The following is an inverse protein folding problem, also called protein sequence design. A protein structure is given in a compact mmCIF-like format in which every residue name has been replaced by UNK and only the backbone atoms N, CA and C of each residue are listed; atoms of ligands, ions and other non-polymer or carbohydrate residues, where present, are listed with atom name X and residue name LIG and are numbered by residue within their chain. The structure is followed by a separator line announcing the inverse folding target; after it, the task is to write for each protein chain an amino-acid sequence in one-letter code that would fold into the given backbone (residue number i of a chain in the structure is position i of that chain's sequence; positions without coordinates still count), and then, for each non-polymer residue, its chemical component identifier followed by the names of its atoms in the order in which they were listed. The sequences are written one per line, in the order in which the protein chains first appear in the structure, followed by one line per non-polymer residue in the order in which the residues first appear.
data_IF_958950810981
#
_entry.id   IF_958950810981
#
_cell.length_a   1.000
_cell.length_b   1.000
_cell.length_c   1.000
_cell.angle_alpha   90.00
_cell.angle_beta   90.00
_cell.angle_gamma   90.00
#
_symmetry.space_group_name_H-M   'P 1'
#
loop_
_entity.id
_entity.type
_entity.pdbx_description
1 polymer ?
#
# COMPACT_ATOMS: atom_id res chain seq x y z
N UNK A 1 3.47 -4.90 60.07
CA UNK A 1 4.92 -5.04 59.46
C UNK A 1 4.37 -5.64 58.06
N UNK A 2 4.62 -5.04 57.03
CA UNK A 2 4.35 -5.34 55.82
C UNK A 2 3.49 -6.81 54.79
N UNK A 3 2.42 -6.40 54.84
CA UNK A 3 1.94 -6.88 53.30
C UNK A 3 2.60 -5.59 52.85
N UNK A 4 2.81 -6.21 51.64
CA UNK A 4 3.25 -4.81 50.40
C UNK A 4 3.77 -5.80 48.96
N UNK A 5 2.92 -5.27 48.29
CA UNK A 5 3.57 -5.03 46.81
C UNK A 5 4.19 -5.86 45.90
N UNK A 6 3.53 -7.07 45.16
CA UNK A 6 3.52 -8.23 44.17
C UNK A 6 2.34 -8.12 43.28
N UNK A 7 1.80 -7.14 42.87
CA UNK A 7 0.56 -7.22 41.97
C UNK A 7 0.52 -6.03 41.10
N UNK A 8 1.50 -5.11 40.27
CA UNK A 8 1.48 -4.44 39.75
C UNK A 8 2.60 -4.11 39.27
N UNK A 9 2.48 -5.19 37.91
CA UNK A 9 3.93 -5.46 37.52
C UNK A 9 3.75 -6.35 35.51
N UNK A 10 2.60 -6.06 35.48
CA UNK A 10 1.81 -7.33 34.36
C UNK A 10 1.09 -6.27 33.19
N UNK A 11 0.89 -4.80 33.56
CA UNK A 11 0.66 -3.73 33.00
C UNK A 11 1.97 -2.56 32.38
N UNK A 12 3.00 -2.91 31.69
CA UNK A 12 3.94 -1.74 30.99
C UNK A 12 4.59 -2.70 30.12
N UNK A 13 4.33 -3.81 29.20
CA UNK A 13 5.30 -4.67 28.00
C UNK A 13 4.44 -4.79 26.99
N UNK A 14 3.51 -4.21 27.02
CA UNK A 14 2.70 -4.74 25.38
C UNK A 14 2.79 -3.74 24.40
N UNK A 15 3.82 -2.93 24.37
CA UNK A 15 3.74 -1.47 23.36
C UNK A 15 5.32 -1.86 22.32
N UNK A 16 5.66 -2.57 22.78
CA UNK A 16 7.52 -2.30 21.63
C UNK A 16 7.37 -3.92 21.09
N UNK A 17 6.64 -4.72 20.62
CA UNK A 17 6.93 -5.98 19.45
C UNK A 17 6.80 -5.26 18.64
N UNK A 18 7.47 -5.23 17.76
CA UNK A 18 7.19 -5.13 16.41
C UNK A 18 6.71 -6.41 15.65
N UNK A 19 5.94 -6.14 14.69
CA UNK A 19 4.71 -6.46 14.37
C UNK A 19 4.79 -8.00 13.72
N UNK A 20 5.81 -8.30 13.75
CA UNK A 20 6.69 -10.13 12.72
C UNK A 20 6.35 -10.88 13.47
N UNK A 21 5.94 -10.35 15.09
CA UNK A 21 5.84 -11.30 16.21
C UNK A 21 4.12 -12.07 16.27
N UNK A 22 3.61 -11.34 15.49
CA UNK A 22 1.87 -11.13 15.27
C UNK A 22 1.66 -12.64 14.63
N UNK A 23 2.66 -12.47 13.23
CA UNK A 23 2.43 -13.68 12.05
C UNK A 23 3.48 -14.85 12.80
N UNK A 24 3.67 -15.04 14.02
CA UNK A 24 4.88 -16.33 14.49
C UNK A 24 4.21 -16.60 15.69
N UNK A 25 3.42 -17.71 16.03
CA UNK A 25 3.75 -18.37 17.46
C UNK A 25 1.75 -18.54 18.39
N UNK A 26 1.36 -20.28 17.94
CA UNK A 26 -0.01 -20.18 18.88
C UNK A 26 0.56 -21.66 18.61
N UNK A 27 1.65 -22.03 19.50
CA UNK A 27 2.07 -23.37 20.29
C UNK A 27 1.22 -23.64 21.37
N UNK A 28 0.83 -25.08 21.70
CA UNK A 28 0.50 -25.65 22.92
C UNK A 28 1.45 -26.23 23.92
N UNK A 29 1.57 -25.48 25.26
CA UNK A 29 2.35 -26.42 26.00
C UNK A 29 1.59 -27.46 26.72
N UNK A 30 2.25 -28.60 26.14
CA UNK A 30 1.77 -29.78 27.45
C UNK A 30 2.88 -30.37 28.57
N UNK A 31 2.49 -30.44 29.54
CA UNK A 31 2.86 -30.96 30.91
C UNK A 31 3.83 -31.99 30.66
N UNK A 32 5.60 -32.59 31.19
CA UNK A 32 6.08 -33.24 31.52
C UNK A 32 6.61 -33.87 32.82
N UNK A 33 6.13 -34.71 33.18
CA UNK A 33 6.78 -35.00 34.69
C UNK A 33 8.28 -35.46 34.88
N UNK A 34 8.62 -35.19 36.43
CA UNK A 34 9.75 -35.52 36.55
C UNK A 34 10.11 -36.78 37.36
N UNK A 35 11.04 -37.60 36.71
CA UNK A 35 11.79 -38.92 37.55
C UNK A 35 13.09 -38.79 37.44
N UNK A 36 13.70 -38.77 39.00
CA UNK A 36 14.99 -38.79 38.78
C UNK A 36 16.29 -39.68 38.85
N UNK A 37 17.48 -39.44 38.64
CA UNK A 37 18.39 -40.32 39.16
C UNK A 37 19.42 -39.75 39.26
N UNK A 38 20.99 -39.72 39.75
CA UNK A 38 21.87 -38.85 39.57
C UNK A 38 23.34 -39.38 38.61
N UNK A 39 23.99 -38.74 38.09
CA UNK A 39 25.38 -38.74 36.94
C UNK A 39 25.76 -39.28 35.68
N UNK A 40 24.56 -39.28 35.23
CA UNK A 40 24.33 -39.17 33.72
C UNK A 40 23.35 -37.79 32.97
N UNK A 41 23.40 -37.08 34.55
CA UNK A 41 22.37 -35.98 34.62
C UNK A 41 23.36 -34.47 33.89
N UNK A 42 24.47 -34.68 34.35
CA UNK A 42 25.68 -33.52 33.86
C UNK A 42 26.26 -33.39 32.43
N UNK A 43 26.23 -34.84 31.88
CA UNK A 43 26.43 -35.02 30.17
C UNK A 43 25.21 -34.66 29.29
N UNK A 44 24.23 -35.08 29.79
CA UNK A 44 22.68 -34.78 29.18
C UNK A 44 22.17 -33.68 29.46
N UNK A 45 22.62 -32.58 30.60
CA UNK A 45 22.45 -31.17 31.16
C UNK A 45 22.86 -30.65 29.48
N UNK A 46 24.47 -30.82 29.89
CA UNK A 46 25.39 -29.82 28.99
C UNK A 46 24.94 -30.05 27.75
N UNK A 47 24.50 -31.36 27.09
CA UNK A 47 23.86 -31.36 25.43
C UNK A 47 22.91 -31.16 25.05
N UNK A 48 21.49 -31.13 26.35
CA UNK A 48 20.23 -30.52 26.25
C UNK A 48 20.34 -28.94 25.71
N UNK A 49 21.18 -28.15 27.17
CA UNK A 49 21.59 -26.81 26.86
C UNK A 49 22.55 -26.65 25.59
N UNK A 50 23.19 -27.19 25.03
CA UNK A 50 24.24 -26.96 24.06
C UNK A 50 23.03 -27.12 22.87
N UNK A 51 22.53 -28.14 22.83
CA UNK A 51 21.40 -28.15 22.02
C UNK A 51 20.01 -27.43 22.04
N UNK A 52 19.94 -27.12 23.05
CA UNK A 52 18.93 -25.37 22.94
C UNK A 52 19.14 -24.09 23.12
N UNK A 53 20.60 -23.65 23.18
CA UNK A 53 21.89 -22.90 22.53
C UNK A 53 21.58 -22.82 21.23
N UNK A 54 21.62 -23.79 20.48
CA UNK A 54 21.83 -23.79 19.02
C UNK A 54 20.36 -23.90 18.33
N UNK A 55 19.65 -24.30 18.68
CA UNK A 55 18.53 -24.12 18.55
C UNK A 55 17.48 -22.78 18.66
N UNK A 56 18.00 -21.95 19.61
CA UNK A 56 18.22 -20.57 19.66
C UNK A 56 18.90 -19.46 18.97
N UNK A 57 19.59 -19.86 18.52
CA UNK A 57 20.76 -19.48 17.39
C UNK A 57 20.16 -19.73 16.40
N UNK A 58 19.68 -20.93 16.15
CA UNK A 58 19.34 -21.04 14.64
C UNK A 58 17.68 -20.34 14.51
N UNK A 59 16.73 -20.47 15.53
CA UNK A 59 15.96 -19.57 15.30
C UNK A 59 16.05 -18.16 15.51
N UNK A 60 17.00 -17.53 15.59
CA UNK A 60 17.45 -16.14 16.14
C UNK A 60 18.12 -15.63 14.88
N UNK A 61 19.19 -16.46 13.89
CA UNK A 61 19.58 -16.14 12.75
C UNK A 61 18.31 -16.00 11.34
N UNK A 62 17.36 -17.26 12.07
CA UNK A 62 16.37 -17.61 11.36
C UNK A 62 15.41 -16.10 10.62
N UNK A 63 15.04 -15.63 12.32
CA UNK A 63 14.17 -14.48 12.68
C UNK A 63 15.44 -13.19 11.89
N UNK A 64 16.16 -13.05 11.85
CA UNK A 64 17.14 -12.12 11.25
C UNK A 64 16.63 -11.58 9.63
N UNK A 65 17.19 -13.33 8.99
CA UNK A 65 17.02 -13.35 7.79
C UNK A 65 16.27 -12.98 7.06
N UNK A 66 14.65 -13.66 7.66
CA UNK A 66 13.60 -13.01 7.77
C UNK A 66 13.11 -11.87 7.48
N UNK A 67 13.50 -10.91 8.65
CA UNK A 67 13.25 -9.39 8.98
C UNK A 67 14.15 -8.61 7.93
N UNK A 68 15.39 -9.32 7.37
CA UNK A 68 16.43 -8.50 6.39
C UNK A 68 15.26 -8.27 5.36
N UNK A 69 14.59 -9.33 4.14
CA UNK A 69 14.04 -9.04 3.41
C UNK A 69 12.44 -8.11 3.81
N UNK A 70 11.71 -8.08 4.55
CA UNK A 70 10.70 -8.00 4.76
C UNK A 70 10.36 -5.82 4.82
N UNK A 71 11.60 -5.61 5.02
CA UNK A 71 12.15 -4.05 4.77
C UNK A 71 13.25 -3.69 3.95
N UNK A 72 13.58 -4.08 3.24
CA UNK A 72 14.53 -3.80 1.86
C UNK A 72 14.10 -2.75 1.04
N UNK A 73 12.60 -2.29 0.55
CA UNK A 73 12.51 -1.45 -0.40
C UNK A 73 12.66 -0.20 0.19
N UNK A 74 13.48 0.63 -0.83
CA UNK A 74 13.99 1.94 -0.46
C UNK A 74 12.84 3.43 -1.45
N UNK A 75 12.19 2.91 -2.14
CA UNK A 75 10.91 3.52 -2.62
C UNK A 75 9.55 2.85 -2.95
N UNK A 76 8.49 4.18 -2.64
CA UNK A 76 7.39 3.79 -2.39
C UNK A 76 6.25 4.90 -3.74
N UNK A 77 5.44 3.85 -4.05
CA UNK A 77 4.56 4.79 -5.41
C UNK A 77 3.08 4.94 -4.73
N UNK A 78 2.93 6.32 -4.80
CA UNK A 78 1.88 7.09 -4.34
C UNK A 78 1.00 7.30 -5.64
N UNK A 79 0.19 6.80 -5.82
CA UNK A 79 -1.22 6.36 -7.44
C UNK A 79 -2.36 6.84 -6.86
N UNK A 80 -2.22 8.10 -7.93
CA UNK A 80 -3.63 8.71 -7.75
C UNK A 80 -4.42 8.28 -9.43
N UNK A 81 -5.63 7.52 -9.33
CA UNK A 81 -6.60 7.34 -10.70
C UNK A 81 -7.67 8.61 -10.99
N UNK A 82 -7.63 8.43 -12.47
CA UNK A 82 -8.74 9.34 -13.00
C UNK A 82 -9.88 8.51 -12.85
N UNK A 83 -10.92 8.79 -12.40
CA UNK A 83 -12.12 7.53 -12.42
C UNK A 83 -12.82 7.94 -14.10
N UNK A 84 -12.80 9.67 -14.95
CA UNK A 84 -13.34 9.87 -15.95
C UNK A 84 -12.52 8.49 -17.29
N UNK A 85 -11.60 7.93 -17.05
CA UNK A 85 -10.51 7.26 -18.27
C UNK A 85 -10.89 6.00 -17.83
N UNK A 86 -10.82 5.27 -16.19
CA UNK A 86 -10.80 3.88 -15.24
C UNK A 86 -11.60 3.05 -16.26
N UNK A 87 -12.71 3.27 -16.53
CA UNK A 87 -14.22 2.38 -16.77
C UNK A 87 -13.50 1.88 -18.32
N UNK A 88 -12.38 2.93 -19.08
CA UNK A 88 -12.37 2.84 -20.59
C UNK A 88 -11.41 1.36 -20.96
N UNK A 89 -10.21 1.75 -19.88
CA UNK A 89 -8.92 0.20 -19.18
C UNK A 89 -9.88 -0.69 -18.60
N UNK A 90 -10.99 -1.06 -18.36
CA UNK A 90 -11.17 -2.03 -17.61
C UNK A 90 -11.76 -3.14 -18.33
N UNK A 91 -11.89 -4.50 -17.78
CA UNK A 91 -11.93 -5.51 -18.62
C UNK A 91 -13.36 -5.45 -18.31
N UNK A 92 -14.04 -5.82 -19.91
CA UNK A 92 -15.42 -6.35 -19.82
C UNK A 92 -15.83 -7.68 -18.63
N UNK A 93 -15.44 -8.17 -18.25
CA UNK A 93 -15.42 -8.85 -16.99
C UNK A 93 -16.39 -8.11 -15.87
N UNK A 94 -15.78 -7.10 -15.55
CA UNK A 94 -15.99 -6.39 -14.39
C UNK A 94 -17.13 -5.09 -15.23
N UNK A 95 -17.86 -5.07 -14.11
CA UNK A 95 -19.10 -3.76 -13.90
C UNK A 95 -18.50 -2.59 -13.19
N UNK A 96 -18.34 -1.53 -14.25
CA UNK A 96 -17.95 -0.02 -13.92
C UNK A 96 -19.16 0.71 -13.04
N UNK A 97 -18.38 0.99 -11.84
CA UNK A 97 -19.38 1.80 -11.33
C UNK A 97 -18.71 3.10 -10.59
N UNK A 98 -18.65 4.52 -10.85
CA UNK A 98 -18.09 5.46 -10.82
C UNK A 98 -19.70 6.42 -9.83
N UNK A 99 -18.95 6.67 -8.57
CA UNK A 99 -19.97 7.07 -7.48
C UNK A 99 -20.03 8.53 -7.92
N UNK A 100 -21.34 8.68 -7.93
CA UNK A 100 -21.93 10.31 -8.30
C UNK A 100 -21.30 11.46 -8.18
N UNK A 101 -20.54 10.94 -6.43
CA UNK A 101 -20.00 12.80 -5.68
C UNK A 101 -18.16 12.33 -5.94
N UNK A 102 -18.39 11.42 -6.70
CA UNK A 102 -16.67 11.77 -7.14
C UNK A 102 -16.65 12.28 -8.42
N UNK A 103 -15.42 13.49 -8.08
CA UNK A 103 -15.51 14.51 -9.19
C UNK A 103 -13.97 14.93 -9.51
N UNK A 104 -13.04 13.99 -8.58
CA UNK A 104 -11.81 14.48 -8.57
C UNK A 104 -10.89 12.68 -8.75
N UNK A 105 -9.71 13.54 -9.10
CA UNK A 105 -8.50 12.10 -8.68
C UNK A 105 -8.48 11.81 -7.50
N UNK A 106 -8.60 10.20 -7.46
CA UNK A 106 -8.59 9.34 -6.23
C UNK A 106 -7.59 8.60 -5.74
N UNK A 107 -7.32 8.48 -5.16
CA UNK A 107 -6.16 7.15 -4.63
C UNK A 107 -6.74 5.98 -5.53
N UNK A 108 -5.68 5.26 -6.03
CA UNK A 108 -5.69 4.14 -6.46
C UNK A 108 -4.93 3.06 -5.12
N UNK A 109 -3.84 3.79 -4.52
CA UNK A 109 -2.46 2.99 -4.21
C UNK A 109 -1.41 3.82 -3.32
N UNK A 110 -0.87 3.28 -2.03
CA UNK A 110 0.21 3.57 -1.72
C UNK A 110 0.96 2.01 -1.19
N UNK A 111 2.12 2.24 -2.59
CA UNK A 111 2.57 0.43 -3.00
C UNK A 111 3.70 0.65 -2.78
N UNK A 112 4.96 0.33 -2.08
CA UNK A 112 6.61 -0.50 -1.43
C UNK A 112 6.99 -0.89 -3.12
N UNK A 113 7.88 -0.48 -3.11
CA UNK A 113 8.45 -0.77 -5.04
C UNK A 113 8.54 -2.26 -4.92
N UNK A 114 8.35 -3.17 -5.60
CA UNK A 114 8.97 -4.75 -5.72
C UNK A 114 8.91 -5.50 -4.87
N UNK A 115 7.98 -4.90 -4.04
CA UNK A 115 7.57 -6.12 -3.13
C UNK A 115 6.24 -6.02 -2.63
N UNK A 116 5.11 -7.30 -2.08
CA UNK A 116 3.78 -7.51 -2.21
C UNK A 116 3.78 -8.29 -1.04
N UNK A 117 2.65 -8.66 -0.82
CA UNK A 117 1.96 -9.37 0.11
C UNK A 117 3.02 -9.98 1.35
N UNK A 118 3.28 -9.09 1.98
CA UNK A 118 4.53 -9.55 3.20
C UNK A 118 3.89 -9.94 4.32
N UNK A 119 2.90 -9.90 4.52
CA UNK A 119 1.99 -10.59 5.68
C UNK A 119 0.72 -11.03 5.69
N UNK A 120 0.67 -11.55 4.48
CA UNK A 120 -0.92 -12.11 3.90
C UNK A 120 -2.17 -12.65 5.42
N UNK A 121 -1.63 -13.14 6.52
CA UNK A 121 -2.39 -13.38 7.94
C UNK A 121 -2.55 -12.31 8.30
N UNK A 122 -2.15 -10.73 8.62
CA UNK A 122 -2.33 -9.24 8.71
C UNK A 122 -3.59 -8.82 8.18
N UNK A 123 -5.00 -9.59 7.93
CA UNK A 123 -6.17 -9.22 7.58
C UNK A 123 -6.35 -7.67 8.18
N UNK A 124 -7.01 -6.87 7.56
CA UNK A 124 -7.86 -5.26 7.62
C UNK A 124 -9.40 -6.09 8.63
N UNK A 125 -9.47 -5.13 9.29
CA UNK A 125 -10.97 -4.78 10.33
C UNK A 125 -11.33 -3.81 10.36
N UNK A 126 -12.63 -4.06 9.97
CA UNK A 126 -13.14 -2.31 10.00
C UNK A 126 -12.77 -1.50 11.24
N UNK A 127 -12.65 -2.09 12.38
CA UNK A 127 -12.53 -1.53 13.47
C UNK A 127 -10.96 -0.77 13.88
N UNK A 128 -9.75 -1.36 12.32
CA UNK A 128 -8.61 -1.08 12.25
C UNK A 128 -8.29 0.56 11.57
N UNK A 129 -9.63 0.49 10.70
CA UNK A 129 -9.67 1.78 10.18
C UNK A 129 -9.75 3.13 11.24
N UNK A 130 -10.40 3.12 12.31
CA UNK A 130 -10.67 3.88 13.34
C UNK A 130 -11.84 5.19 12.64
N UNK A 131 -11.70 6.47 12.57
CA UNK A 131 -12.43 7.00 11.80
C UNK A 131 -12.39 7.71 10.87
N UNK A 132 -11.36 6.45 10.02
CA UNK A 132 -11.02 6.98 8.32
C UNK A 132 -12.29 6.62 7.75
N UNK A 133 -13.11 5.76 8.08
CA UNK A 133 -14.16 5.08 6.67
C UNK A 133 -14.41 6.38 5.67
N UNK A 134 -15.11 7.42 6.64
CA UNK A 134 -15.65 8.59 5.45
C UNK A 134 -14.99 8.87 4.87
N UNK A 135 -13.33 9.45 5.31
CA UNK A 135 -12.49 9.97 4.42
C UNK A 135 -12.42 8.80 2.88
N UNK A 136 -12.36 7.81 3.53
CA UNK A 136 -11.80 6.52 2.61
C UNK A 136 -12.74 6.45 1.52
N UNK A 137 -14.35 6.50 1.85
CA UNK A 137 -15.26 5.86 0.57
C UNK A 137 -15.30 7.48 -0.40
N UNK A 138 -14.91 9.02 0.42
CA UNK A 138 -14.82 10.26 -0.32
C UNK A 138 -13.42 9.94 -1.31
N UNK A 139 -12.17 9.77 -0.84
CA UNK A 139 -11.12 9.61 -1.66
C UNK A 139 -10.03 8.67 -2.39
N UNK A 140 -10.71 7.46 -1.39
CA UNK A 140 -10.22 6.08 -2.11
C UNK A 140 -11.61 4.90 -2.30
N UNK A 141 -12.56 5.39 -2.97
CA UNK A 141 -13.38 4.76 -3.42
C UNK A 141 -13.32 3.49 -3.92
N UNK A 142 -13.69 2.23 -4.37
CA UNK A 142 -13.90 1.52 -5.67
C UNK A 142 -14.32 1.95 -7.01
N UNK A 143 -14.11 1.67 -8.05
CA UNK A 143 -14.42 2.25 -9.58
C UNK A 143 -15.15 0.87 -10.06
N UNK A 144 -15.84 -0.23 -9.30
CA UNK A 144 -16.23 -1.40 -9.73
C UNK A 144 -17.43 -1.54 -8.94
N UNK A 145 -18.16 -2.56 -9.10
CA UNK A 145 -19.29 -3.18 -8.55
C UNK A 145 -18.79 -4.60 -7.43
N UNK A 146 -18.06 -3.77 -6.24
CA UNK A 146 -17.63 -4.32 -4.91
C UNK A 146 -17.56 -3.25 -3.86
N UNK A 147 -17.72 -3.93 -2.46
CA UNK A 147 -18.00 -2.64 -1.47
C UNK A 147 -16.62 -2.33 -1.37
N UNK A 148 -16.57 -1.07 -1.00
CA UNK A 148 -15.02 -0.20 -1.12
C UNK A 148 -13.98 -0.67 0.43
N UNK A 149 -14.95 -1.39 1.36
CA UNK A 149 -13.83 -1.96 2.21
C UNK A 149 -12.96 -3.58 2.03
N UNK A 150 -13.62 -3.99 0.85
CA UNK A 150 -12.76 -5.17 0.22
C UNK A 150 -11.96 -5.07 -0.75
N UNK A 151 -12.06 -3.82 -1.39
CA UNK A 151 -10.91 -2.90 -1.94
C UNK A 151 -9.53 -2.58 -1.09
N UNK A 152 -10.34 -2.15 -0.04
CA UNK A 152 -9.14 -1.20 0.85
C UNK A 152 -8.47 -2.64 1.72
N UNK A 153 -9.46 -3.83 1.77
CA UNK A 153 -8.40 -5.35 2.63
C UNK A 153 -7.56 -5.25 1.73
N UNK A 154 -7.73 -4.89 0.10
CA UNK A 154 -6.87 -5.96 -0.82
C UNK A 154 -5.62 -4.99 -0.87
N UNK A 155 -6.28 -4.12 -0.72
CA UNK A 155 -4.65 -3.19 -0.54
C UNK A 155 -3.79 -3.02 0.31
N UNK A 156 -4.18 -3.65 1.53
CA UNK A 156 -3.43 -3.74 3.12
C UNK A 156 -2.81 -4.95 2.77
N UNK A 157 -3.32 -5.93 2.01
CA UNK A 157 -3.39 -7.31 2.36
C UNK A 157 -1.79 -7.33 1.38
N UNK A 158 -2.39 -6.74 0.25
CA UNK A 158 -1.11 -6.89 -0.89
C UNK A 158 -0.25 -5.56 -0.93
N UNK A 159 -0.24 -4.82 -0.44
CA UNK A 159 0.92 -3.52 -0.23
C UNK A 159 0.95 -2.63 1.14
N UNK A 160 0.20 -2.70 2.06
CA UNK A 160 0.08 -2.20 3.00
C UNK A 160 0.77 -3.11 4.60
N UNK A 161 0.93 -4.06 4.08
CA UNK A 161 1.45 -5.46 5.11
C UNK A 161 2.90 -4.92 5.09
N UNK A 162 3.53 -4.39 3.65
CA UNK A 162 4.69 -4.61 3.33
C UNK A 162 5.48 -3.01 3.81
N UNK A 163 4.53 -2.09 4.40
CA UNK A 163 4.44 -0.80 4.33
C UNK A 163 4.84 -0.35 5.75
N UNK A 164 4.05 -1.83 6.08
CA UNK A 164 4.05 -1.26 8.03
C UNK A 164 5.19 -1.99 8.77
N UNK A 165 6.20 -2.08 7.89
CA UNK A 165 8.03 -2.53 8.41
C UNK A 165 8.09 -0.94 8.99
N UNK A 166 7.93 0.29 8.62
CA UNK A 166 7.91 1.64 9.00
C UNK A 166 7.40 2.20 10.30
N UNK A 167 8.10 2.90 10.98
CA UNK A 167 7.20 3.43 12.17
C UNK A 167 5.71 4.12 11.80
N UNK A 168 5.78 4.97 10.26
CA UNK A 168 4.80 6.02 10.16
C UNK A 168 3.42 5.29 9.53
N UNK A 169 4.02 3.60 9.04
CA UNK A 169 3.04 3.14 8.03
C UNK A 169 2.87 1.82 8.90
N UNK A 170 2.97 1.80 10.44
CA UNK A 170 3.40 0.55 11.19
C UNK A 170 1.55 -0.09 11.64
N UNK A 171 0.64 0.51 10.88
CA UNK A 171 -0.75 0.27 11.20
C UNK A 171 -1.99 0.33 9.68
N UNK A 172 -2.97 0.00 9.95
CA UNK A 172 -3.87 0.15 9.03
C UNK A 172 -4.37 1.74 9.39
N UNK A 173 -4.53 2.05 10.19
CA UNK A 173 -4.82 3.59 10.53
C UNK A 173 -3.48 4.34 9.69
N UNK A 174 -2.26 4.25 9.99
CA UNK A 174 -1.48 5.17 10.30
C UNK A 174 -1.20 4.96 8.46
N UNK A 175 -1.16 4.00 8.00
CA UNK A 175 -1.29 3.52 6.60
C UNK A 175 -2.22 4.48 5.18
N UNK A 176 -3.69 3.96 5.99
CA UNK A 176 -4.48 4.92 5.24
C UNK A 176 -4.56 6.33 5.59
N UNK A 177 -4.47 6.39 6.50
CA UNK A 177 -4.55 8.23 7.41
C UNK A 177 -3.05 9.05 6.67
N UNK A 178 -2.16 8.14 5.97
CA UNK A 178 -0.97 8.61 5.52
C UNK A 178 -1.38 8.94 3.90
N UNK A 179 -1.96 7.81 3.86
CA UNK A 179 -2.37 7.92 1.69
C UNK A 179 -3.04 9.13 2.24
N UNK A 180 -4.27 9.42 2.84
CA UNK A 180 -5.28 10.60 2.71
C UNK A 180 -4.37 11.98 2.90
N UNK A 181 -3.33 11.54 3.22
CA UNK A 181 -2.31 13.21 3.35
C UNK A 181 -1.63 13.11 2.18
N UNK A 182 -1.08 12.32 1.56
CA UNK A 182 -0.52 12.60 1.07
C UNK A 182 -1.05 12.58 -0.63
N UNK A 183 -2.72 12.46 -1.06
CA UNK A 183 -3.70 12.74 -1.83
C UNK A 183 -3.67 14.36 -1.46
N UNK A 184 -3.64 14.90 -0.43
CA UNK A 184 -3.92 16.61 -0.27
C UNK A 184 -2.07 17.47 -0.26
N UNK A 185 -1.09 16.57 -0.37
CA UNK A 185 0.05 17.36 -0.36
C UNK A 185 0.31 17.06 -2.12
N UNK A 186 0.50 16.00 -2.45
CA UNK A 186 0.66 15.74 -4.36
C UNK A 186 -0.42 15.84 -5.29
N UNK A 187 -1.82 17.08 -4.81
CA UNK A 187 -3.14 17.69 -5.19
C UNK A 187 -2.58 17.81 -6.74
N UNK A 188 -3.30 16.53 -7.64
CA UNK A 188 -3.10 16.28 -9.05
C UNK A 188 -4.66 18.11 -9.65
N UNK A 189 -5.36 17.68 -8.89
CA UNK A 189 -6.77 18.59 -9.13
C UNK A 189 -5.80 19.63 -9.58
N UNK A 190 -5.65 20.16 -8.61
CA UNK A 190 -5.07 21.50 -8.29
C UNK A 190 -4.18 22.02 -9.39
N UNK A 191 -3.05 21.40 -9.64
CA UNK A 191 -1.66 21.32 -10.43
C UNK A 191 -2.47 21.60 -11.92
N UNK A 192 -3.08 20.68 -12.58
CA UNK A 192 -3.87 20.76 -13.89
C UNK A 192 -4.69 22.19 -13.54
N UNK A 193 -5.50 22.12 -12.67
CA UNK A 193 -6.53 23.58 -13.23
C UNK A 193 -5.66 24.85 -12.75
N UNK A 194 -4.53 24.82 -12.29
CA UNK A 194 -3.46 26.20 -12.45
C UNK A 194 -2.97 26.53 -13.53
N UNK A 195 -2.88 25.21 -14.50
CA UNK A 195 -2.35 25.41 -15.92
C UNK A 195 -3.14 25.18 -16.92
N UNK A 196 -4.15 25.65 -16.91
CA UNK A 196 -5.63 25.42 -17.14
C UNK A 196 -5.68 24.43 -18.09
N UNK A 197 -5.36 23.15 -17.70
CA UNK A 197 -5.59 21.83 -17.79
C UNK A 197 -6.86 21.28 -17.43
N UNK A 198 -8.29 21.30 -18.36
CA UNK A 198 -9.27 20.78 -17.81
C UNK A 198 -9.80 19.12 -18.70
N UNK A 199 -10.76 18.43 -18.31
CA UNK A 199 -11.33 17.52 -18.49
C UNK A 199 -12.13 18.34 -20.30
N UNK A 200 -11.71 17.42 -20.97
CA UNK A 200 -12.44 17.94 -22.29
C UNK A 200 -12.59 16.76 -23.16
N UNK A 201 -13.41 16.97 -24.08
CA UNK A 201 -14.08 15.77 -25.40
C UNK A 201 -13.49 16.19 -26.60
N UNK A 202 -12.93 17.25 -26.70
CA UNK A 202 -12.64 18.04 -27.95
C UNK A 202 -11.06 18.84 -27.50
N UNK A 203 -10.56 18.81 -26.76
CA UNK A 203 -8.77 18.82 -26.22
C UNK A 203 -8.05 18.08 -25.91
N UNK A 204 -6.94 17.80 -26.56
CA UNK A 204 -5.94 17.03 -26.06
C UNK A 204 -4.93 17.88 -25.55
N UNK A 205 -3.79 17.18 -24.77
CA UNK A 205 -2.63 17.67 -24.79
C UNK A 205 -1.57 17.35 -24.77
N UNK A 206 -0.29 17.81 -24.93
CA UNK A 206 1.13 17.19 -25.48
C UNK A 206 1.23 16.74 -23.62
N UNK A 207 2.40 15.59 -24.12
CA UNK A 207 2.77 15.09 -23.07
C UNK A 207 3.52 15.97 -21.68
N UNK A 208 4.61 16.96 -22.56
CA UNK A 208 5.27 17.63 -21.87
C UNK A 208 4.29 19.06 -21.14
N UNK A 209 3.26 19.32 -21.59
CA UNK A 209 1.88 20.16 -20.85
C UNK A 209 1.97 19.75 -20.01
N UNK A 210 1.52 18.65 -19.66
CA UNK A 210 0.80 17.77 -18.45
C UNK A 210 2.15 17.69 -17.72
N UNK A 211 3.47 16.94 -18.09
CA UNK A 211 4.46 16.86 -17.52
C UNK A 211 4.99 18.00 -16.08
N UNK A 212 4.80 19.08 -17.20
CA UNK A 212 5.35 20.43 -16.55
C UNK A 212 4.30 21.04 -15.66
N UNK A 213 3.25 20.76 -16.03
CA UNK A 213 1.95 21.18 -14.84
C UNK A 213 1.96 20.35 -13.77
N UNK A 214 2.80 18.90 -13.46
CA UNK A 214 2.60 18.24 -12.86
C UNK A 214 3.96 18.15 -11.88
N UNK A 215 4.92 19.41 -12.89
CA UNK A 215 6.20 18.57 -12.17
C UNK A 215 6.40 19.62 -10.58
N UNK A 216 5.99 20.72 -10.47
CA UNK A 216 6.04 21.77 -9.30
C UNK A 216 5.15 20.77 -7.95
N UNK A 217 4.28 19.94 -8.01
CA UNK A 217 3.79 19.42 -7.11
C UNK A 217 4.17 17.95 -6.82
N UNK A 218 4.46 16.82 -8.16
CA UNK A 218 4.89 15.48 -8.03
C UNK A 218 6.30 15.34 -8.22
N UNK A 219 6.89 16.44 -8.18
CA UNK A 219 8.98 16.14 -9.02
C UNK A 219 8.80 15.62 -10.08
N UNK A 220 10.11 14.92 -10.48
CA UNK A 220 10.77 15.18 -11.56
C UNK A 220 10.20 13.40 -12.14
N UNK A 221 10.14 12.91 -10.67
CA UNK A 221 9.74 11.12 -10.97
C UNK A 221 8.46 10.41 -10.56
N UNK A 222 8.05 11.62 -11.31
CA UNK A 222 6.13 11.02 -11.76
C UNK A 222 6.15 10.34 -13.09
N UNK A 223 5.75 9.23 -12.73
CA UNK A 223 5.00 8.01 -14.01
C UNK A 223 3.38 8.76 -14.43
N UNK A 224 3.59 9.30 -15.79
CA UNK A 224 1.51 9.07 -16.28
C UNK A 224 1.65 7.92 -17.03
N UNK A 225 0.42 7.45 -16.60
CA UNK A 225 -0.23 6.44 -17.42
C UNK A 225 -1.29 6.32 -18.18
N UNK A 226 -1.40 6.15 -18.89
CA UNK A 226 -2.56 6.26 -20.27
C UNK A 226 -3.04 4.62 -20.72
N UNK A 227 -4.41 4.52 -21.04
CA UNK A 227 -5.32 3.60 -21.79
C UNK A 227 -5.15 4.62 -23.09
N UNK A 228 -6.06 2.99 -23.58
CA UNK A 228 -5.81 3.74 -25.04
C UNK A 228 -7.56 3.28 -25.36
N UNK A 229 -8.18 3.58 -26.43
CA UNK A 229 -10.13 3.05 -26.17
C UNK A 229 -9.76 3.02 -27.47
N UNK A 230 -10.93 2.50 -28.12
CA UNK A 230 -11.23 1.62 -29.20
C UNK A 230 -10.97 2.45 -30.46
N UNK A 231 -10.85 3.72 -29.93
CA UNK A 231 -10.83 4.85 -31.39
C UNK A 231 -8.89 5.05 -31.78
N UNK A 232 -8.31 4.61 -30.87
CA UNK A 232 -6.95 4.50 -30.82
C UNK A 232 -6.49 5.81 -29.78
N UNK A 233 -7.25 6.56 -29.41
CA UNK A 233 -7.25 7.66 -28.73
C UNK A 233 -6.22 7.07 -27.41
N UNK A 234 -5.56 8.14 -27.03
CA UNK A 234 -4.43 7.98 -25.44
C UNK A 234 -5.25 8.58 -24.61
N UNK A 235 -5.30 8.05 -23.26
CA UNK A 235 -5.86 8.96 -22.30
C UNK A 235 -5.51 8.77 -21.11
N UNK A 236 -4.98 10.08 -20.92
CA UNK A 236 -4.82 9.75 -19.09
C UNK A 236 -5.66 9.37 -18.18
N UNK A 237 -4.98 8.15 -17.39
CA UNK A 237 -5.89 7.27 -16.39
C UNK A 237 -5.25 6.97 -15.41
N UNK A 238 -3.63 7.12 -14.90
CA UNK A 238 -2.93 7.25 -13.54
C UNK A 238 -1.68 7.93 -13.58
N UNK A 239 -1.40 8.47 -12.22
CA UNK A 239 -0.19 9.43 -12.01
C UNK A 239 0.45 8.51 -10.93
N UNK A 240 1.61 8.07 -10.85
CA UNK A 240 2.22 7.71 -9.60
C UNK A 240 3.46 8.86 -9.30
N UNK A 241 3.34 9.06 -8.39
CA UNK A 241 4.42 9.84 -7.89
C UNK A 241 5.67 8.44 -6.88
N UNK A 242 6.60 8.96 -7.18
CA UNK A 242 7.68 7.37 -6.54
C UNK A 242 8.43 8.87 -5.23
N UNK A 243 8.20 8.01 -3.76
CA UNK A 243 8.01 8.56 -2.78
C UNK A 243 9.42 8.11 -1.89
N UNK A 244 10.54 8.79 -1.47
CA UNK A 244 10.92 7.96 -0.17
C UNK A 244 10.14 7.28 0.70
N UNK A 245 10.71 7.01 2.05
CA UNK A 245 10.42 6.17 3.20
C UNK A 245 9.96 7.55 3.89
N UNK A 246 10.00 8.72 3.85
CA UNK A 246 9.91 9.75 4.57
C UNK A 246 9.05 10.74 3.53
N UNK A 247 8.62 9.98 2.59
CA UNK A 247 7.60 10.29 1.85
C UNK A 247 7.65 11.66 0.90
N UNK A 248 9.10 12.20 0.94
CA UNK A 248 9.30 13.23 -0.33
C UNK A 248 9.69 12.97 -1.40
N UNK A 249 9.30 13.08 -2.24
CA UNK A 249 9.20 12.96 -4.23
C UNK A 249 10.67 12.64 -4.45
N UNK A 250 11.22 12.04 -5.25
CA UNK A 250 12.57 11.97 -6.37
C UNK A 250 12.79 11.00 -6.02
N UNK A 251 12.12 9.69 -5.69
CA UNK A 251 13.01 8.43 -5.63
C UNK A 251 12.99 7.58 -6.65
N UNK A 252 14.71 7.13 -6.96
CA UNK A 252 14.43 6.53 -8.13
C UNK A 252 14.77 4.90 -7.77
N UNK A 253 13.69 3.79 -8.27
CA UNK A 253 14.21 2.80 -8.38
C UNK A 253 14.59 1.60 -9.79
N UNK A 254 15.76 1.79 -9.85
CA UNK A 254 16.70 1.03 -11.22
C UNK A 254 15.77 -0.27 -11.17
N UNK A 255 15.22 -0.90 -10.17
CA UNK A 255 14.85 -2.01 -10.53
C UNK A 255 13.33 -2.40 -11.12
N UNK A 256 12.50 -1.23 -11.26
CA UNK A 256 11.14 -1.11 -11.58
C UNK A 256 10.70 -2.03 -12.67
N UNK A 257 9.75 -3.30 -11.98
CA UNK A 257 9.24 -4.60 -12.77
C UNK A 257 8.15 -3.94 -13.39
N UNK A 258 8.01 -4.71 -14.22
CA UNK A 258 7.37 -4.73 -15.72
C UNK A 258 6.06 -5.50 -14.99
N UNK A 259 5.16 -4.71 -13.74
CA UNK A 259 3.55 -5.26 -13.70
C UNK A 259 2.61 -5.04 -14.92
N UNK A 260 2.20 -6.30 -14.63
CA UNK A 260 1.27 -6.32 -16.22
C UNK A 260 0.18 -4.89 -15.48
N UNK A 261 0.25 -4.16 -15.96
CA UNK A 261 -1.40 -3.11 -15.51
C UNK A 261 -1.92 -2.59 -17.04
N UNK A 262 -3.08 -2.76 -17.02
CA UNK A 262 -3.98 -2.92 -17.94
C UNK A 262 -3.27 -0.72 -18.92
N UNK A 263 -2.73 -0.27 -17.56
CA UNK A 263 -2.09 1.14 -17.84
C UNK A 263 -0.72 0.94 -18.44
N UNK A 264 -0.35 1.55 -19.45
CA UNK A 264 1.36 1.27 -19.91
C UNK A 264 1.37 3.58 -19.95
N UNK A 265 2.34 3.67 -19.62
CA UNK A 265 3.27 4.66 -19.85
C UNK A 265 2.63 5.69 -20.90
N UNK A 266 2.14 6.74 -21.06
CA UNK A 266 2.23 7.66 -21.79
C UNK A 266 3.02 7.77 -22.70
N UNK A 267 2.61 7.70 -23.78
CA UNK A 267 3.70 8.30 -25.23
C UNK A 267 3.94 9.51 -24.96
N UNK A 268 4.97 10.22 -25.56
CA UNK A 268 5.00 11.56 -25.43
C UNK A 268 5.19 12.28 -26.54
N UNK A 269 5.14 11.27 -27.85
CA UNK A 269 4.70 11.34 -29.52
C UNK A 269 3.87 11.61 -29.53
N UNK A 270 2.78 11.38 -28.38
CA UNK A 270 1.08 11.16 -29.21
C UNK A 270 0.15 12.02 -28.04
N UNK A 271 -0.84 13.08 -28.56
CA UNK A 271 -1.39 13.87 -27.47
C UNK A 271 -2.55 12.80 -26.95
N UNK A 272 -2.51 13.02 -25.86
CA UNK A 272 -3.28 12.61 -24.66
C UNK A 272 -4.19 13.30 -24.42
N UNK A 273 -5.79 12.69 -24.03
CA UNK A 273 -6.84 12.90 -23.63
C UNK A 273 -6.89 13.29 -22.28
N UNK A 274 -7.42 14.38 -21.79
CA UNK A 274 -7.94 14.16 -20.13
C UNK A 274 -9.16 14.00 -20.49
N UNK A 275 -10.35 13.03 -20.20
CA UNK A 275 -11.79 13.28 -20.47
C UNK A 275 -12.44 13.58 -18.95
N UNK A 276 -13.64 14.50 -19.38
CA UNK A 276 -14.86 14.07 -18.84
C UNK A 276 -14.74 13.13 -17.61
N UNK A 277 -15.49 13.10 -16.56
CA UNK A 277 -16.65 12.06 -15.94
C UNK A 277 -17.40 11.72 -16.43
N UNK A 278 -18.04 10.95 -16.72
CA UNK A 278 -19.52 10.37 -17.89
C UNK A 278 -19.88 9.32 -16.93
N UNK A 279 -21.01 9.22 -15.95
CA UNK A 279 -21.73 8.21 -15.13
C UNK A 279 -22.59 7.53 -16.04
N UNK A 280 -22.74 7.87 -17.06
CA UNK A 280 -24.63 6.76 -17.76
C UNK A 280 -23.47 6.20 -18.24
N UNK A 281 -22.53 6.74 -19.58
CA UNK A 281 -21.32 6.05 -20.04
C UNK A 281 -20.05 5.60 -20.15
N UNK A 282 -19.48 5.24 -19.21
CA UNK A 282 -18.10 5.76 -18.11
C UNK A 282 -17.17 4.68 -19.00
N UNK A 283 -17.33 3.80 -19.93
CA UNK A 283 -16.61 2.83 -20.62
C UNK A 283 -16.49 4.13 -22.24
N UNK A 284 -17.13 4.63 -22.33
CA UNK A 284 -16.77 5.36 -23.43
C UNK A 284 -17.18 6.85 -22.99
N UNK A 285 -16.77 8.03 -22.29
CA UNK A 285 -16.97 9.11 -21.88
C UNK A 285 -16.80 10.27 -22.74
N UNK A 286 -16.07 9.96 -24.19
CA UNK A 286 -16.09 11.00 -25.17
C UNK A 286 -16.40 10.18 -26.23
N UNK A 287 -17.81 10.22 -26.92
CA UNK A 287 -18.08 9.39 -28.17
C UNK A 287 -18.07 9.76 -29.53
#
# INVERSE_FOLDING_TARGET
MFYSLYSQGCLLLSELVPPVKRCLGAERQDNLVMMSKTSLCWAMWLFVALLTVARTQWEQEATDEEANGFCDWTCMKFVQLWPGSFCVGLSTKFSCVIPPFVKNWTIHGLWPSEIMNCCPCWHLFKSDLQDLPTQLSQHWPTLINKTEFFFWMNEWVKHGTCAACIESLSSPSKYFGMALKLLAAYNIDKALEKANILPSCSQSYQYEALHRALLPVLGEACDLQCVTDNKGRQILTQVKVSLFRNFSSGCFDEKAAVNPSPYKPCLSTREIFYFPIRLEQPRDPCP
#
